data_IF_016371997478
#
_entry.id   IF_016371997478
#
_cell.length_a   1.000
_cell.length_b   1.000
_cell.length_c   1.000
_cell.angle_alpha   90.00
_cell.angle_beta   90.00
_cell.angle_gamma   90.00
#
_symmetry.space_group_name_H-M   'P 1'
#
loop_
_entity.id
_entity.type
_entity.pdbx_description
1 polymer ?
#
# COMPACT_ATOMS: atom_id res chain seq x y z
N UNK A 1 -1.22 -25.50 13.52
CA UNK A 1 -0.23 -25.19 12.80
C UNK A 1 0.26 -24.10 13.55
N UNK A 2 1.70 -24.21 13.13
CA UNK A 2 2.85 -23.23 13.93
C UNK A 2 3.40 -22.17 12.58
N UNK A 3 3.79 -20.86 12.66
CA UNK A 3 3.59 -20.17 11.67
C UNK A 3 4.89 -19.76 12.73
N UNK A 4 6.04 -19.67 11.83
CA UNK A 4 7.58 -18.83 11.91
C UNK A 4 7.44 -18.17 10.92
N UNK A 5 8.49 -16.92 11.64
CA UNK A 5 8.67 -15.42 10.48
C UNK A 5 9.85 -16.42 10.42
N UNK A 6 10.62 -16.21 9.58
CA UNK A 6 12.17 -16.39 9.12
C UNK A 6 12.68 -15.11 8.05
N UNK A 7 13.93 -14.47 8.88
CA UNK A 7 14.71 -13.37 8.07
C UNK A 7 15.73 -14.20 6.94
N UNK A 8 15.87 -14.02 5.78
CA UNK A 8 17.09 -14.07 4.77
C UNK A 8 17.78 -13.73 4.93
N UNK A 9 18.68 -14.18 5.60
CA UNK A 9 19.95 -13.56 5.60
C UNK A 9 21.35 -13.49 4.62
N UNK A 10 20.67 -14.54 3.43
CA UNK A 10 21.40 -14.21 2.23
C UNK A 10 20.54 -14.91 0.96
N UNK A 11 20.57 -14.41 -0.06
CA UNK A 11 20.08 -14.84 -1.54
C UNK A 11 19.81 -15.72 -2.16
N UNK A 12 20.56 -17.22 -1.59
CA UNK A 12 20.74 -17.95 -1.60
C UNK A 12 19.47 -18.67 -0.85
N UNK A 13 19.47 -18.62 0.38
CA UNK A 13 18.22 -18.98 0.73
C UNK A 13 16.95 -18.89 0.69
N UNK A 14 16.87 -18.05 -0.57
CA UNK A 14 15.50 -18.12 -0.97
C UNK A 14 15.11 -19.38 -1.93
N UNK A 15 16.33 -19.95 -2.65
CA UNK A 15 15.99 -21.62 -2.99
C UNK A 15 15.70 -21.82 -2.40
N UNK A 16 16.96 -22.47 -1.28
CA UNK A 16 16.07 -23.68 -0.38
C UNK A 16 15.08 -23.45 0.41
N UNK A 17 14.42 -22.60 0.64
CA UNK A 17 13.09 -22.26 1.07
C UNK A 17 12.43 -22.85 0.15
N UNK A 18 12.71 -22.48 -1.48
CA UNK A 18 11.32 -23.28 -2.17
C UNK A 18 11.92 -24.55 -2.60
N UNK A 19 12.84 -25.26 -2.51
CA UNK A 19 13.38 -26.56 -2.26
C UNK A 19 12.61 -27.52 -1.20
N UNK A 20 12.33 -26.74 -0.18
CA UNK A 20 11.44 -26.96 1.31
C UNK A 20 10.14 -26.96 0.71
N UNK A 21 9.86 -26.02 0.25
CA UNK A 21 8.04 -25.90 0.28
C UNK A 21 8.22 -26.89 -1.16
N UNK A 22 8.62 -27.35 -1.97
CA UNK A 22 8.59 -28.56 -2.94
C UNK A 22 8.56 -29.73 -2.44
N UNK A 23 8.82 -29.92 -1.19
CA UNK A 23 8.92 -30.99 -0.63
C UNK A 23 7.73 -30.81 0.54
N UNK A 24 7.14 -30.42 0.11
CA UNK A 24 5.79 -29.74 1.49
C UNK A 24 6.17 -29.87 3.04
N UNK A 25 7.23 -29.46 3.10
CA UNK A 25 7.77 -29.14 4.59
C UNK A 25 7.71 -27.91 5.39
N UNK A 26 7.28 -27.00 4.38
CA UNK A 26 6.86 -25.73 4.35
C UNK A 26 6.29 -24.99 3.58
N UNK A 27 5.24 -23.86 4.24
CA UNK A 27 4.21 -23.13 2.97
C UNK A 27 5.21 -21.55 2.89
N UNK A 28 5.22 -21.37 1.88
CA UNK A 28 5.89 -20.04 1.50
C UNK A 28 4.89 -18.60 2.13
N UNK A 29 4.06 -18.44 2.96
CA UNK A 29 3.36 -17.00 2.57
C UNK A 29 4.18 -15.88 2.33
N UNK A 30 4.26 -15.84 0.87
CA UNK A 30 4.59 -14.48 0.44
C UNK A 30 4.10 -13.79 -0.05
N UNK A 31 4.23 -12.66 1.51
CA UNK A 31 3.54 -11.23 1.84
C UNK A 31 4.31 -9.85 0.45
N UNK A 32 3.42 -10.73 -0.54
CA UNK A 32 3.28 -9.47 -1.69
C UNK A 32 2.31 -8.99 -0.90
N UNK A 33 2.25 -7.87 -0.62
CA UNK A 33 1.48 -6.73 -0.25
C UNK A 33 0.99 -5.99 -1.39
N UNK A 34 0.00 -6.63 -1.40
CA UNK A 34 -0.88 -6.35 -2.64
C UNK A 34 -0.77 -5.34 -3.45
N UNK A 35 -0.24 -4.94 -4.08
CA UNK A 35 -0.21 -3.37 -5.02
C UNK A 35 -0.85 -2.52 -4.55
N UNK A 36 -0.32 -1.75 -3.62
CA UNK A 36 -1.10 -0.72 -2.63
C UNK A 36 -1.93 -0.14 -4.12
N UNK A 37 -2.86 -0.15 -3.94
CA UNK A 37 -4.28 0.41 -4.80
C UNK A 37 -3.79 1.86 -4.54
N UNK A 38 -3.38 2.53 -5.56
CA UNK A 38 -3.41 4.46 -5.20
C UNK A 38 -4.25 4.49 -4.58
N UNK A 39 -3.94 5.59 -3.84
CA UNK A 39 -5.27 6.12 -2.77
C UNK A 39 -6.56 6.78 -3.66
N UNK A 40 -5.69 7.25 -5.11
CA UNK A 40 -6.92 7.94 -5.66
C UNK A 40 -7.20 7.15 -6.25
N UNK A 41 -7.67 6.18 -6.25
CA UNK A 41 -8.40 4.80 -6.57
C UNK A 41 -9.11 4.32 -5.73
N UNK A 42 -8.86 4.28 -4.77
CA UNK A 42 -9.83 4.31 -3.40
C UNK A 42 -10.46 5.01 -3.33
N UNK A 43 -10.61 6.50 -3.42
CA UNK A 43 -11.20 7.59 -3.12
C UNK A 43 -12.11 7.77 -4.10
N UNK A 44 -11.69 7.76 -5.85
CA UNK A 44 -12.49 7.93 -6.36
C UNK A 44 -14.01 7.89 -6.44
N UNK A 45 -14.63 8.90 -6.81
CA UNK A 45 -16.24 8.64 -6.64
C UNK A 45 -16.96 9.05 -5.09
N UNK A 46 -15.80 9.12 -4.01
CA UNK A 46 -16.44 9.33 -2.41
C UNK A 46 -17.11 10.14 -2.44
N UNK A 47 -16.20 11.85 -2.92
CA UNK A 47 -17.42 12.99 -2.77
C UNK A 47 -17.88 13.25 -3.96
N UNK A 48 -19.09 13.86 -2.84
CA UNK A 48 -19.85 14.02 -4.33
C UNK A 48 -19.46 15.91 -4.99
N UNK A 49 -19.78 15.91 -6.42
CA UNK A 49 -18.78 16.97 -7.17
C UNK A 49 -19.27 18.20 -6.61
N UNK A 50 -20.19 18.77 -6.17
CA UNK A 50 -20.20 20.00 -4.78
C UNK A 50 -19.73 20.11 -3.67
N UNK A 51 -19.55 19.07 -3.34
CA UNK A 51 -18.54 19.59 -2.03
C UNK A 51 -16.76 19.07 -2.53
N UNK A 52 -16.85 18.68 -3.46
CA UNK A 52 -15.28 18.61 -3.94
C UNK A 52 -14.87 20.20 -4.71
N UNK A 53 -15.87 20.94 -4.73
CA UNK A 53 -15.70 22.64 -5.63
C UNK A 53 -15.83 23.32 -4.82
N UNK A 54 -16.24 22.70 -3.78
CA UNK A 54 -16.86 23.88 -2.02
C UNK A 54 -15.58 23.95 -1.54
N UNK A 55 -14.91 22.74 -1.53
CA UNK A 55 -13.63 22.43 -0.37
C UNK A 55 -12.20 23.11 -1.53
N UNK A 56 -12.13 23.06 -3.03
CA UNK A 56 -11.39 23.74 -3.76
C UNK A 56 -11.52 25.24 -3.36
N UNK A 57 -12.79 25.94 -3.61
CA UNK A 57 -12.51 27.48 -3.33
C UNK A 57 -12.76 27.87 -2.18
N UNK A 58 -12.45 26.99 -1.25
CA UNK A 58 -11.96 27.48 0.01
C UNK A 58 -10.27 26.93 0.25
N UNK A 59 -10.34 26.31 -0.54
CA UNK A 59 -8.81 26.06 -0.45
C UNK A 59 -7.64 27.00 -1.41
N UNK A 60 -8.39 27.86 -2.04
CA UNK A 60 -7.97 29.00 -3.08
C UNK A 60 -7.79 30.41 -2.53
N UNK A 61 -8.73 30.56 -1.52
CA UNK A 61 -9.32 31.24 -0.61
C UNK A 61 -8.26 31.39 0.14
N UNK A 62 -7.77 30.23 1.00
CA UNK A 62 -7.04 30.58 2.04
C UNK A 62 -5.46 30.62 1.61
N UNK A 63 -4.78 30.00 0.45
CA UNK A 63 -4.48 30.40 -0.57
C UNK A 63 -3.23 31.60 -0.70
N UNK A 64 -4.83 32.55 -1.40
CA UNK A 64 -4.87 33.89 -1.79
C UNK A 64 -4.85 34.51 -0.18
N UNK A 65 -5.22 34.05 0.97
CA UNK A 65 -5.11 35.33 2.03
C UNK A 65 -3.69 35.06 2.54
N UNK A 66 -2.78 33.87 2.42
CA UNK A 66 -1.45 33.34 2.75
C UNK A 66 -0.53 34.21 1.79
N UNK A 67 -0.91 34.25 0.64
CA UNK A 67 -0.04 35.08 -0.29
C UNK A 67 0.07 36.62 -0.77
N UNK A 68 -1.04 37.25 0.19
CA UNK A 68 -0.99 38.32 0.32
C UNK A 68 -0.57 39.00 1.90
N UNK A 69 -0.02 38.10 2.22
CA UNK A 69 1.33 38.83 3.43
C UNK A 69 2.55 38.52 3.12
#
# INVERSE_FOLDING_TARGET
METLIVELTHKNALQLLRDLEAMDIIRLHSGKEAPQKKLSEKYKGVLPKEAGEDLVSHVNQMRSEWGNI
#
